data_IF_364398989123
#
_entry.id   IF_364398989123
#
_cell.length_a   1.000
_cell.length_b   1.000
_cell.length_c   1.000
_cell.angle_alpha   90.00
_cell.angle_beta   90.00
_cell.angle_gamma   90.00
#
_symmetry.space_group_name_H-M   'P 1'
#
loop_
_entity.id
_entity.type
_entity.pdbx_description
1 polymer ?
#
# COMPACT_ATOMS: atom_id res chain seq x y z
N UNK A 1 -19.15 -0.88 4.37
CA UNK A 1 -19.09 0.58 5.05
C UNK A 1 -18.04 1.00 5.58
N UNK A 2 -17.24 -0.07 5.71
CA UNK A 2 -15.63 1.02 6.44
C UNK A 2 -15.26 1.63 4.95
N UNK A 3 -14.68 0.73 3.86
CA UNK A 3 -13.81 1.19 2.67
C UNK A 3 -14.84 2.80 2.23
N UNK A 4 -16.17 3.04 2.12
CA UNK A 4 -16.54 4.26 1.94
C UNK A 4 -16.49 5.59 3.03
N UNK A 5 -15.51 4.96 4.44
CA UNK A 5 -15.72 6.14 5.56
C UNK A 5 -14.16 6.23 5.13
N UNK A 6 -13.23 5.30 4.76
CA UNK A 6 -11.82 5.38 4.22
C UNK A 6 -11.29 6.21 3.04
N UNK A 7 -12.41 5.87 1.92
CA UNK A 7 -12.36 6.76 1.00
C UNK A 7 -12.85 8.27 1.01
N UNK A 8 -13.33 8.54 1.92
CA UNK A 8 -13.85 10.42 2.44
C UNK A 8 -12.77 10.83 3.21
N UNK A 9 -12.30 10.32 3.95
CA UNK A 9 -10.96 10.41 4.65
C UNK A 9 -9.41 10.54 4.12
N UNK A 10 -9.14 9.50 3.03
CA UNK A 10 -8.10 9.44 1.85
C UNK A 10 -8.52 9.96 0.86
N UNK A 11 -8.44 11.30 0.88
CA UNK A 11 -9.18 12.43 -0.30
C UNK A 11 -7.92 12.88 -1.04
N UNK A 12 -6.84 12.81 -0.32
CA UNK A 12 -5.59 13.09 -1.57
C UNK A 12 -4.57 11.89 -1.51
N UNK A 13 -3.52 11.92 -2.52
CA UNK A 13 -2.30 11.14 -2.21
C UNK A 13 -1.63 11.02 -0.90
N UNK A 14 -1.66 12.51 -0.65
CA UNK A 14 -0.70 12.55 0.84
C UNK A 14 -1.41 11.70 2.32
N UNK A 15 -2.57 11.44 2.11
CA UNK A 15 -3.32 10.91 3.37
C UNK A 15 -3.33 9.17 3.13
N UNK A 16 -3.32 9.12 1.65
CA UNK A 16 -2.94 7.24 1.41
C UNK A 16 -1.75 7.28 1.40
N UNK A 17 -0.76 7.88 1.65
CA UNK A 17 0.35 7.71 1.40
C UNK A 17 0.72 7.35 2.86
N UNK A 18 0.12 8.55 3.95
CA UNK A 18 0.23 8.43 5.39
C UNK A 18 -0.63 7.07 6.09
N UNK A 19 -1.65 6.39 5.21
CA UNK A 19 -2.28 5.17 5.90
C UNK A 19 -1.24 3.79 5.12
N UNK A 20 -0.59 3.80 4.34
CA UNK A 20 -0.06 2.60 4.02
C UNK A 20 1.64 2.54 4.94
N UNK A 21 2.19 3.85 5.70
CA UNK A 21 3.10 4.25 6.69
C UNK A 21 2.22 3.78 8.18
N UNK A 22 1.52 4.08 8.30
CA UNK A 22 0.40 3.50 9.29
C UNK A 22 0.36 1.92 9.57
N UNK A 23 0.27 1.31 8.51
CA UNK A 23 -0.24 0.16 8.01
C UNK A 23 1.25 -0.76 8.36
N UNK A 24 2.20 -0.33 7.12
CA UNK A 24 4.10 -0.32 7.89
C UNK A 24 4.05 -0.55 9.19
N UNK A 25 3.61 0.58 9.98
CA UNK A 25 4.40 0.93 11.37
C UNK A 25 3.25 -0.14 12.49
N UNK A 26 2.10 0.15 11.56
CA UNK A 26 1.45 -1.50 12.84
C UNK A 26 1.88 -2.93 12.72
N UNK A 27 2.40 -2.77 11.40
CA UNK A 27 3.29 -4.15 11.16
C UNK A 27 3.54 -4.48 12.07
N UNK A 28 5.00 -3.49 12.21
CA UNK A 28 6.12 -3.60 13.00
C UNK A 28 5.92 -3.90 14.30
N UNK A 29 4.32 -3.14 14.96
CA UNK A 29 3.65 -3.73 16.51
C UNK A 29 3.59 -4.92 16.61
N UNK A 30 3.08 -5.57 15.68
CA UNK A 30 2.54 -6.80 15.52
C UNK A 30 3.53 -8.05 15.68
N UNK A 31 4.61 -7.65 15.27
CA UNK A 31 5.76 -8.56 15.12
C UNK A 31 5.78 -9.22 13.63
N UNK A 32 5.45 -8.60 12.53
CA UNK A 32 5.17 -8.84 10.99
C UNK A 32 4.42 -10.30 10.76
N UNK A 33 3.24 -10.28 10.99
CA UNK A 33 2.20 -11.12 10.53
C UNK A 33 2.55 -11.62 9.26
N UNK A 34 2.50 -12.89 8.88
CA UNK A 34 2.04 -13.56 7.61
C UNK A 34 1.17 -12.81 6.97
N UNK A 35 1.53 -12.27 5.84
CA UNK A 35 0.40 -12.23 5.10
C UNK A 35 -0.74 -11.40 4.85
N UNK A 36 -0.58 -10.24 6.25
CA UNK A 36 -1.72 -9.35 6.85
C UNK A 36 -1.57 -7.92 6.22
N UNK A 37 -0.07 -7.20 5.85
CA UNK A 37 -0.11 -6.18 5.16
C UNK A 37 -0.69 -6.50 3.16
N UNK A 38 -0.29 -7.89 3.14
CA UNK A 38 -0.61 -8.48 1.42
C UNK A 38 -2.27 -7.70 1.70
N UNK A 39 -2.73 -8.76 2.06
CA UNK A 39 -4.10 -8.43 2.00
C UNK A 39 -4.84 -7.35 2.69
N UNK A 40 -4.43 -6.17 2.89
CA UNK A 40 -4.67 -4.98 3.22
C UNK A 40 -4.80 -4.09 1.94
N UNK A 41 -3.25 -4.54 1.37
CA UNK A 41 -2.78 -3.64 0.15
C UNK A 41 -3.52 -4.32 -1.27
N UNK A 42 -4.05 -5.69 -1.23
CA UNK A 42 -5.36 -5.95 -2.54
C UNK A 42 -6.66 -5.22 -1.45
N UNK A 43 -6.94 -5.56 -0.74
CA UNK A 43 -8.20 -5.04 -0.23
C UNK A 43 -8.28 -3.21 -0.53
N UNK A 44 -7.32 -2.58 -0.37
CA UNK A 44 -7.49 -0.94 -0.43
C UNK A 44 -7.24 -0.73 -1.66
N UNK A 45 -6.37 -1.44 -2.64
CA UNK A 45 -6.54 -1.36 -3.97
C UNK A 45 -8.10 -1.47 -4.91
N UNK A 46 -8.42 -2.48 -4.61
CA UNK A 46 -10.03 -3.63 -4.90
C UNK A 46 -10.83 -2.07 -5.01
N UNK A 47 -11.08 -1.86 -3.72
CA UNK A 47 -11.96 -1.38 -2.67
C UNK A 47 -11.96 0.29 -3.34
N UNK A 48 -10.68 0.84 -4.29
CA UNK A 48 -10.38 2.45 -4.58
C UNK A 48 -10.43 3.47 -3.49
N UNK A 49 -9.86 2.60 -2.46
CA UNK A 49 -9.69 3.49 -1.13
C UNK A 49 -7.81 4.20 -1.54
N UNK A 50 -6.93 3.43 -1.71
CA UNK A 50 -5.88 4.32 -2.41
C UNK A 50 -5.27 3.71 -3.64
N UNK A 51 -5.17 4.73 -4.24
CA UNK A 51 -4.30 4.56 -5.71
C UNK A 51 -2.98 4.17 -5.88
N UNK A 52 -3.28 3.71 -7.32
CA UNK A 52 -1.81 3.38 -7.58
C UNK A 52 -0.70 3.97 -7.44
N UNK A 53 -0.77 5.06 -7.54
CA UNK A 53 0.33 5.99 -7.28
C UNK A 53 1.29 6.25 -6.20
N UNK A 54 -0.03 6.43 -4.95
CA UNK A 54 0.35 6.26 -3.37
C UNK A 54 1.15 5.12 -3.22
N UNK A 55 1.00 3.80 -3.84
CA UNK A 55 1.72 2.50 -3.66
C UNK A 55 3.15 2.59 -4.22
N UNK A 56 2.94 3.14 -5.43
CA UNK A 56 4.40 3.24 -5.87
C UNK A 56 5.29 4.30 -5.41
N UNK A 57 4.61 5.50 -4.70
CA UNK A 57 5.03 6.53 -4.09
C UNK A 57 5.84 5.67 -2.63
N UNK A 58 4.86 4.66 -1.88
CA UNK A 58 5.75 4.32 -0.29
C UNK A 58 6.49 2.96 -1.09
N UNK A 59 6.42 2.86 -1.88
CA UNK A 59 7.51 1.66 -2.73
C UNK A 59 9.02 2.29 -2.39
N UNK A 60 8.71 3.31 -3.62
CA UNK A 60 9.98 3.75 -3.63
C UNK A 60 10.85 4.99 -2.62
N UNK A 61 9.65 5.16 -1.60
CA UNK A 61 9.89 6.62 -0.53
C UNK A 61 11.63 6.26 0.31
N UNK A 62 12.07 7.19 0.18
CA UNK A 62 13.56 6.96 1.40
C UNK A 62 13.63 8.33 2.26
N UNK A 63 12.44 8.63 2.31
CA UNK A 63 12.19 9.35 4.02
C UNK A 63 12.92 8.28 5.03
N UNK A 64 13.79 8.98 5.74
CA UNK A 64 14.49 8.46 6.88
C UNK A 64 13.34 8.46 7.89
N UNK A 65 12.02 8.66 8.07
CA UNK A 65 11.11 8.43 9.23
C UNK A 65 10.31 7.30 8.72
N UNK A 66 10.51 6.91 7.72
CA UNK A 66 9.61 5.81 7.16
C UNK A 66 9.98 4.90 6.86
N UNK A 67 11.52 4.40 7.01
CA UNK A 67 12.30 3.19 6.90
C UNK A 67 12.24 1.99 8.13
N UNK A 68 11.79 2.19 9.17
CA UNK A 68 11.56 1.24 10.22
C UNK A 68 10.65 0.06 9.74
N UNK A 69 10.94 -1.07 9.52
CA UNK A 69 10.19 -2.03 9.31
C UNK A 69 9.65 -2.35 7.47
N UNK A 70 10.45 -0.98 6.69
CA UNK A 70 10.37 -0.83 5.31
C UNK A 70 10.60 -2.33 4.75
N UNK A 71 11.49 -2.78 4.78
CA UNK A 71 12.28 -3.79 4.34
C UNK A 71 11.74 -5.80 4.23
N UNK A 72 10.79 -5.26 5.59
CA UNK A 72 10.15 -6.66 6.06
C UNK A 72 9.00 -6.53 5.17
N UNK A 73 8.22 -5.40 5.14
CA UNK A 73 6.92 -4.68 4.50
C UNK A 73 7.30 -5.36 2.69
N UNK A 74 7.88 -4.62 2.54
CA UNK A 74 8.55 -4.94 0.93
C UNK A 74 8.28 -6.22 0.44
N UNK A 75 9.12 -7.09 1.22
CA UNK A 75 9.33 -8.66 0.96
C UNK A 75 7.99 -9.56 1.27
N UNK A 76 7.06 -8.62 2.02
CA UNK A 76 5.87 -8.94 2.15
C UNK A 76 4.60 -8.76 1.07
N UNK A 77 5.15 -7.59 0.33
CA UNK A 77 3.68 -7.04 -0.67
C UNK A 77 4.92 -7.46 -2.43
N UNK A 78 5.80 -7.78 -1.99
CA UNK A 78 6.48 -8.19 -3.84
C UNK A 78 5.72 -8.36 -4.47
N UNK A 79 4.88 -9.48 -4.68
CA UNK A 79 3.99 -9.81 -5.65
C UNK A 79 2.79 -9.43 -5.78
N UNK A 80 2.26 -8.35 -4.88
CA UNK A 80 1.38 -7.42 -5.24
C UNK A 80 1.89 -6.37 -5.92
N UNK A 81 2.97 -5.86 -5.66
CA UNK A 81 3.52 -4.31 -6.97
C UNK A 81 4.01 -5.75 -8.62
N UNK A 82 4.29 -6.81 -7.99
CA UNK A 82 4.62 -7.61 -9.75
C UNK A 82 3.28 -7.59 -10.27
N UNK A 83 1.80 -7.78 -9.55
CA UNK A 83 1.00 -7.77 -10.48
C UNK A 83 0.53 -6.75 -10.77
N UNK A 84 0.91 -5.31 -10.22
CA UNK A 84 0.11 -4.10 -10.12
C UNK A 84 0.80 -3.44 -11.47
N UNK A 85 1.85 -3.69 -11.81
CA UNK A 85 2.62 -3.67 -12.94
C UNK A 85 2.22 -4.58 -14.38
N UNK A 86 1.77 -5.66 -13.89
CA UNK A 86 1.89 -6.55 -14.93
C UNK A 86 0.40 -5.90 -15.37
N UNK A 87 -0.37 -5.20 -14.72
CA UNK A 87 -2.13 -4.76 -15.02
C UNK A 87 -1.79 -3.45 -15.34
N UNK A 88 -0.53 -2.08 -15.28
CA UNK A 88 -0.53 -1.01 -16.09
C UNK A 88 -0.25 -1.63 -17.34
N UNK A 89 0.82 -2.41 -17.65
CA UNK A 89 1.46 -3.24 -19.14
C UNK A 89 0.35 -3.85 -19.82
N UNK A 90 -0.83 -4.09 -19.14
CA UNK A 90 -1.75 -4.47 -20.44
C UNK A 90 -2.70 -3.37 -20.67
N UNK A 91 -3.56 -2.32 -20.00
CA UNK A 91 -4.11 -1.59 -19.93
C UNK A 91 -3.47 -0.25 -20.74
N UNK A 92 -2.00 -0.32 -21.03
CA UNK A 92 -1.85 0.51 -22.03
C UNK A 92 -1.24 -0.01 -23.57
N UNK A 93 -1.83 -1.34 -23.60
CA UNK A 93 -1.84 -2.07 -25.02
C UNK A 93 -2.74 -1.51 -25.81
N UNK A 94 -3.98 -1.36 -24.84
CA UNK A 94 -5.42 -1.61 -25.42
C UNK A 94 -6.29 0.17 -25.94
#
# INVERSE_FOLDING_TARGET
>A
QRAKLLQRYLSDEKKELQALYALQALMVHMEQPANLLRMFFDTLYDEDVIKEEAFYRWESSKDPAEQTGKGVALKSVTAFFTWLRDAEEESDKD
#
